data_IF_316667313088
#
_entry.id   IF_316667313088
#
_cell.length_a   1.000
_cell.length_b   1.000
_cell.length_c   1.000
_cell.angle_alpha   90.00
_cell.angle_beta   90.00
_cell.angle_gamma   90.00
#
_symmetry.space_group_name_H-M   'P 1'
#
loop_
_entity.id
_entity.type
_entity.pdbx_description
1 polymer ?
#
# COMPACT_ATOMS: atom_id res chain seq x y z
N UNK A 1 -5.09 8.54 -60.48
CA UNK A 1 -4.73 9.50 -59.33
C UNK A 1 -5.96 9.35 -58.61
N UNK A 2 -7.60 9.15 -58.60
CA UNK A 2 -8.09 8.59 -57.43
C UNK A 2 -8.37 7.73 -56.65
N UNK A 3 -7.61 6.43 -57.01
CA UNK A 3 -7.63 5.05 -56.60
C UNK A 3 -6.23 5.25 -55.00
N UNK A 4 -5.60 5.87 -55.59
CA UNK A 4 -4.02 5.58 -54.78
C UNK A 4 -4.59 6.73 -53.29
N UNK A 5 -5.39 7.87 -53.58
CA UNK A 5 -6.31 8.56 -52.43
C UNK A 5 -6.57 8.19 -51.05
N UNK A 6 -7.18 7.27 -52.38
CA UNK A 6 -7.96 6.14 -50.70
C UNK A 6 -7.38 5.04 -50.44
N UNK A 7 -6.24 4.78 -50.86
CA UNK A 7 -5.15 3.68 -49.72
C UNK A 7 -4.30 4.84 -48.55
N UNK A 8 -4.34 5.90 -49.30
CA UNK A 8 -3.45 6.64 -48.20
C UNK A 8 -4.00 7.29 -47.02
N UNK A 9 -5.75 7.08 -47.43
CA UNK A 9 -6.29 7.89 -46.59
C UNK A 9 -6.68 6.28 -45.24
N UNK A 10 -6.69 5.60 -46.11
CA UNK A 10 -6.57 4.03 -44.73
C UNK A 10 -5.51 3.45 -44.47
N UNK A 11 -4.49 3.99 -44.97
CA UNK A 11 -3.35 4.14 -44.11
C UNK A 11 -2.95 4.68 -42.73
N UNK A 12 -3.29 5.58 -42.91
CA UNK A 12 -3.58 6.85 -41.62
C UNK A 12 -4.08 6.60 -40.63
N UNK A 13 -5.14 5.52 -40.68
CA UNK A 13 -6.44 5.15 -39.27
C UNK A 13 -5.74 4.53 -38.73
N UNK A 14 -4.35 3.94 -38.28
CA UNK A 14 -3.80 2.99 -38.57
C UNK A 14 -2.85 3.11 -36.96
N UNK A 15 -2.76 4.55 -36.87
CA UNK A 15 -1.80 4.54 -36.11
C UNK A 15 -2.35 5.90 -34.85
N UNK A 16 -3.53 4.82 -34.65
CA UNK A 16 -3.96 5.02 -33.14
C UNK A 16 -3.38 4.36 -32.15
N UNK A 17 -1.81 4.90 -32.46
CA UNK A 17 -1.21 4.43 -31.31
C UNK A 17 -2.55 3.85 -29.95
N UNK A 18 -2.10 3.09 -29.31
CA UNK A 18 -2.79 2.57 -27.69
C UNK A 18 -1.28 3.12 -26.62
N UNK A 19 -1.90 4.39 -26.76
CA UNK A 19 -1.25 4.94 -25.45
C UNK A 19 -1.21 3.45 -24.34
N UNK A 20 0.63 3.45 -23.58
CA UNK A 20 0.53 3.11 -22.95
C UNK A 20 0.15 3.35 -21.41
N UNK A 21 -1.14 3.32 -20.76
CA UNK A 21 -1.66 3.62 -19.87
C UNK A 21 -0.51 3.72 -18.95
N UNK A 22 0.29 4.27 -18.65
CA UNK A 22 1.54 4.15 -17.34
C UNK A 22 0.74 4.55 -16.04
N UNK A 23 1.35 4.14 -15.02
CA UNK A 23 1.23 3.88 -13.83
C UNK A 23 0.96 5.51 -13.55
N UNK A 24 0.06 6.46 -12.96
CA UNK A 24 0.02 7.23 -12.26
C UNK A 24 0.55 7.28 -10.72
N UNK A 25 1.52 8.08 -10.68
CA UNK A 25 2.55 7.86 -9.13
C UNK A 25 2.27 9.71 -8.94
N UNK A 26 1.87 9.25 -7.31
CA UNK A 26 1.48 10.65 -6.81
C UNK A 26 2.27 10.11 -4.98
N UNK A 27 2.95 11.49 -4.70
CA UNK A 27 3.59 11.44 -3.27
C UNK A 27 2.51 12.01 -2.29
N UNK A 28 2.37 11.48 -1.24
CA UNK A 28 0.97 12.37 0.35
C UNK A 28 2.14 11.94 1.03
N UNK A 29 1.97 12.97 2.40
CA UNK A 29 2.05 13.02 3.41
C UNK A 29 1.20 12.57 4.38
N UNK A 30 1.56 12.62 5.00
CA UNK A 30 -0.39 11.68 6.09
C UNK A 30 0.45 10.81 7.46
N UNK A 31 0.58 11.70 8.43
CA UNK A 31 0.46 11.41 9.77
C UNK A 31 2.00 10.66 10.16
N UNK A 32 2.49 9.64 10.60
CA UNK A 32 3.40 8.96 11.19
C UNK A 32 3.85 8.16 10.06
N UNK A 33 3.57 7.97 8.67
CA UNK A 33 3.34 7.44 7.35
C UNK A 33 5.00 8.29 6.92
N UNK A 34 4.45 9.40 7.00
CA UNK A 34 5.14 10.50 6.37
C UNK A 34 4.97 10.57 4.72
N UNK A 35 6.31 10.47 3.76
CA UNK A 35 5.70 10.34 2.72
C UNK A 35 5.55 9.05 1.80
N UNK A 36 3.73 8.59 1.99
CA UNK A 36 3.43 7.70 0.53
C UNK A 36 3.40 8.02 -0.93
N UNK A 37 4.13 6.67 -1.36
CA UNK A 37 3.61 7.05 -2.80
C UNK A 37 2.72 6.01 -3.14
N UNK A 38 1.68 6.88 -4.12
CA UNK A 38 0.36 6.10 -4.76
C UNK A 38 0.71 5.85 -5.97
N UNK A 39 0.16 4.59 -6.49
CA UNK A 39 0.13 4.24 -7.54
C UNK A 39 -1.19 4.06 -8.17
N UNK A 40 -1.74 4.05 -9.60
CA UNK A 40 -3.25 3.99 -10.02
C UNK A 40 -3.45 4.10 -11.40
N UNK A 41 -3.63 3.31 -12.05
CA UNK A 41 -3.85 3.43 -13.14
C UNK A 41 -5.19 3.84 -14.04
N UNK A 42 -6.25 4.03 -13.01
CA UNK A 42 -7.91 4.54 -12.92
C UNK A 42 -7.71 5.75 -12.04
N UNK A 43 -8.68 6.15 -12.66
CA UNK A 43 -9.21 7.46 -11.65
C UNK A 43 -10.48 6.81 -10.70
N UNK A 44 -10.94 5.77 -11.03
CA UNK A 44 -11.46 4.95 -10.21
C UNK A 44 -11.76 3.46 -10.49
N UNK A 45 -10.54 3.21 -9.31
CA UNK A 45 -9.88 2.01 -9.10
C UNK A 45 -11.01 0.86 -7.98
N UNK A 46 -11.30 -0.16 -8.74
CA UNK A 46 -12.13 -1.17 -8.05
C UNK A 46 -11.27 -1.72 -6.42
N UNK A 47 -10.31 -1.63 -6.31
CA UNK A 47 -9.39 -2.18 -5.06
C UNK A 47 -8.65 -1.39 -4.57
N UNK A 48 -8.32 -1.48 -3.27
CA UNK A 48 -7.27 -0.44 -2.64
C UNK A 48 -6.67 -1.31 -1.96
N UNK A 49 -5.40 -1.23 -2.13
CA UNK A 49 -4.04 -2.08 -1.59
C UNK A 49 -2.94 -0.91 -0.39
N UNK A 50 -3.08 -1.20 0.70
CA UNK A 50 -1.78 -0.29 1.33
C UNK A 50 -0.96 -1.62 1.34
N UNK A 51 0.14 -1.29 0.94
CA UNK A 51 1.44 -2.24 0.37
C UNK A 51 2.94 -1.64 1.31
N UNK A 52 3.13 -2.18 1.95
CA UNK A 52 4.29 -2.46 2.92
C UNK A 52 5.51 -2.79 2.81
N UNK A 53 6.40 -2.05 3.10
CA UNK A 53 7.59 -2.46 2.64
C UNK A 53 8.94 -2.92 3.02
N UNK A 54 9.57 -4.00 3.14
CA UNK A 54 10.39 -4.56 3.91
C UNK A 54 11.68 -3.94 4.71
N UNK A 55 12.97 -4.18 5.10
CA UNK A 55 13.73 -3.62 5.71
C UNK A 55 14.30 -2.14 5.00
N UNK A 56 14.40 -2.83 4.05
CA UNK A 56 15.46 -1.95 2.82
C UNK A 56 14.41 -0.42 2.29
N UNK A 57 13.61 0.16 2.95
CA UNK A 57 12.55 0.48 2.82
C UNK A 57 11.80 0.73 1.36
N UNK A 58 10.99 1.63 1.36
CA UNK A 58 10.36 1.62 -0.01
C UNK A 58 11.06 2.12 -1.53
N UNK A 59 11.92 0.87 -1.87
CA UNK A 59 12.84 1.58 -2.96
C UNK A 59 12.54 -0.02 -3.93
N UNK A 60 13.17 -0.17 -5.14
CA UNK A 60 13.20 -1.21 -5.85
C UNK A 60 12.46 -2.34 -5.99
N UNK A 61 12.07 -3.56 -5.94
CA UNK A 61 11.61 -4.38 -6.49
C UNK A 61 10.13 -4.15 -5.67
N UNK A 62 9.83 -3.39 -4.78
CA UNK A 62 8.40 -2.96 -3.98
C UNK A 62 8.11 -1.97 -5.04
N UNK A 63 8.51 -0.96 -5.37
CA UNK A 63 8.16 0.02 -6.39
C UNK A 63 8.13 -0.43 -7.64
N UNK A 64 8.63 -1.97 -7.75
CA UNK A 64 8.17 -2.75 -9.13
C UNK A 64 6.66 -3.86 -9.09
N UNK A 65 6.78 -4.03 -7.70
CA UNK A 65 5.19 -4.92 -7.42
C UNK A 65 3.97 -3.92 -7.40
N UNK A 66 4.48 -2.90 -6.86
CA UNK A 66 3.33 -1.46 -6.60
C UNK A 66 2.76 -1.29 -7.68
N UNK A 67 3.78 -1.23 -8.58
CA UNK A 67 3.45 -0.71 -10.02
C UNK A 67 2.69 -1.75 -11.21
N UNK A 68 3.14 -3.02 -10.65
CA UNK A 68 2.83 -4.41 -11.14
C UNK A 68 1.22 -4.01 -10.48
N UNK A 69 0.53 -4.25 -9.09
CA UNK A 69 -0.27 -4.43 -8.87
C UNK A 69 -1.45 -3.27 -9.13
N UNK A 70 -1.11 -2.23 -9.53
CA UNK A 70 -2.07 -1.16 -10.23
C UNK A 70 -2.33 -1.34 -11.13
N UNK A 71 -1.92 -2.22 -11.76
CA UNK A 71 -2.29 -2.73 -13.16
C UNK A 71 -3.58 -3.49 -13.23
N UNK A 72 -3.58 -3.94 -12.24
CA UNK A 72 -5.14 -4.98 -11.76
C UNK A 72 -6.33 -3.93 -11.19
N UNK A 73 -5.92 -2.43 -11.59
CA UNK A 73 -7.43 -1.58 -11.67
C UNK A 73 -7.96 -1.24 -9.97
N UNK A 74 -6.33 -1.31 -9.36
CA UNK A 74 -6.03 -0.73 -8.00
C UNK A 74 -5.11 0.31 -7.49
N UNK A 75 -6.04 1.42 -6.80
CA UNK A 75 -4.91 1.83 -6.10
C UNK A 75 -4.11 1.13 -5.24
N UNK A 76 -2.82 1.38 -4.96
CA UNK A 76 -1.48 0.93 -3.91
C UNK A 76 -0.99 2.17 -3.23
N UNK A 77 -0.89 2.12 -1.58
CA UNK A 77 -0.49 2.94 -1.13
C UNK A 77 0.89 2.60 -0.55
N UNK A 78 1.99 3.07 -0.89
CA UNK A 78 3.42 2.68 -0.92
C UNK A 78 3.69 3.17 0.74
N UNK A 79 4.17 2.20 1.50
CA UNK A 79 4.63 2.82 2.96
C UNK A 79 5.94 2.04 3.23
N UNK A 80 6.96 2.76 3.63
CA UNK A 80 8.43 3.00 3.58
C UNK A 80 7.92 2.21 5.23
N UNK A 81 8.34 1.16 5.88
CA UNK A 81 8.28 0.69 7.10
C UNK A 81 9.61 1.08 7.99
N UNK A 82 10.66 1.16 7.58
CA UNK A 82 11.63 1.95 8.06
C UNK A 82 11.29 3.12 8.89
N UNK A 83 10.60 4.18 8.01
CA UNK A 83 10.11 5.55 8.50
C UNK A 83 9.08 5.25 9.46
N UNK A 84 8.23 3.67 8.88
CA UNK A 84 7.07 4.14 10.48
C UNK A 84 7.31 3.85 11.54
N UNK A 85 8.17 2.44 11.67
CA UNK A 85 8.68 1.77 13.01
C UNK A 85 8.89 2.97 13.72
N UNK A 86 9.89 3.72 13.37
CA UNK A 86 10.69 5.18 13.85
C UNK A 86 9.96 6.07 14.18
N UNK A 87 8.55 6.36 13.61
CA UNK A 87 7.73 7.18 13.85
C UNK A 87 6.65 6.79 15.43
N UNK A 88 6.50 5.26 15.49
CA UNK A 88 5.83 4.54 16.33
C UNK A 88 6.99 4.75 17.53
N UNK A 89 8.45 4.58 17.30
CA UNK A 89 8.79 4.52 18.80
C UNK A 89 9.07 5.67 19.55
N UNK A 90 8.80 6.75 18.59
CA UNK A 90 9.22 7.83 18.79
C UNK A 90 7.85 8.43 19.89
N UNK A 91 6.80 7.79 19.60
CA UNK A 91 5.01 7.77 20.59
C UNK A 91 5.23 8.04 21.82
N UNK A 92 4.83 8.91 22.87
CA UNK A 92 4.48 8.91 24.09
C UNK A 92 3.84 7.87 24.46
N UNK A 93 2.83 6.57 23.71
CA UNK A 93 2.17 5.86 24.56
C UNK A 93 3.00 4.93 24.90
N UNK A 94 2.12 4.30 25.68
CA UNK A 94 2.70 2.57 26.52
C UNK A 94 2.66 1.86 25.31
N UNK A 95 1.81 1.17 24.28
CA UNK A 95 1.81 0.79 23.42
C UNK A 95 1.44 1.25 22.32
N UNK A 96 1.56 0.90 20.76
CA UNK A 96 1.45 1.12 19.60
C UNK A 96 0.38 0.23 19.32
N UNK A 97 -1.09 1.44 18.28
CA UNK A 97 -1.90 0.59 17.66
C UNK A 97 -2.17 0.90 16.20
N UNK A 98 -1.43 0.22 15.31
CA UNK A 98 -0.83 0.59 13.96
C UNK A 98 -2.20 0.60 13.03
N UNK A 99 -3.19 -0.35 13.47
CA UNK A 99 -4.72 -0.73 13.48
C UNK A 99 -5.04 0.50 12.54
N UNK A 100 -5.40 1.23 13.48
CA UNK A 100 -6.01 2.85 13.85
C UNK A 100 -5.06 3.81 12.31
N UNK A 101 -3.51 3.71 12.46
CA UNK A 101 -3.09 4.77 11.14
C UNK A 101 -3.12 3.97 9.82
N UNK A 102 -2.73 2.80 9.63
CA UNK A 102 -3.80 2.30 8.66
C UNK A 102 -4.98 2.43 8.34
N UNK A 103 -6.15 2.23 9.01
CA UNK A 103 -7.28 2.44 8.75
C UNK A 103 -7.87 4.23 8.20
N UNK A 104 -7.26 5.10 9.29
CA UNK A 104 -7.08 6.42 8.92
C UNK A 104 -6.40 7.22 7.71
N UNK A 105 -5.27 6.50 7.49
CA UNK A 105 -4.61 6.66 5.70
C UNK A 105 -5.46 6.35 4.82
N UNK A 106 -6.09 4.93 5.04
CA UNK A 106 -6.89 4.68 3.93
C UNK A 106 -8.26 5.65 3.66
N UNK A 107 -8.71 5.74 4.95
CA UNK A 107 -9.98 6.47 4.67
C UNK A 107 -9.73 8.25 3.91
N UNK A 108 -7.79 8.87 4.32
CA UNK A 108 -7.82 9.59 3.79
C UNK A 108 -7.88 9.59 2.04
N UNK A 109 -6.95 8.81 1.68
CA UNK A 109 -6.01 8.70 0.88
C UNK A 109 -7.87 8.51 -0.12
N UNK A 110 -8.60 7.68 -0.08
CA UNK A 110 -9.62 7.50 -0.38
C UNK A 110 -10.72 8.92 -0.82
N UNK A 111 -10.57 9.76 0.39
CA UNK A 111 -11.71 10.74 0.23
C UNK A 111 -10.56 12.19 -0.40
N UNK A 112 -9.57 12.17 -0.20
CA UNK A 112 -8.79 13.19 -1.00
C UNK A 112 -8.96 12.65 -2.60
N UNK A 113 -8.42 11.24 -3.35
CA UNK A 113 -9.29 11.13 -4.80
C UNK A 113 -10.43 11.13 -5.15
N UNK A 114 -11.57 11.18 -4.10
CA UNK A 114 -12.96 11.23 -4.74
C UNK A 114 -13.30 10.34 -5.13
N UNK A 115 -13.33 9.26 -4.39
CA UNK A 115 -13.68 7.56 -4.19
C UNK A 115 -15.47 7.70 -4.05
N UNK A 116 -15.63 7.45 -4.84
CA UNK A 116 -17.64 7.55 -4.44
C UNK A 116 -18.39 7.00 -3.49
N UNK A 117 -17.28 5.68 -2.84
CA UNK A 117 -17.43 4.76 -1.85
C UNK A 117 -16.65 4.15 -1.20
N UNK A 118 -16.36 4.32 0.07
CA UNK A 118 -15.35 3.52 1.08
C UNK A 118 -14.66 1.88 0.35
N UNK A 119 -13.63 1.88 0.06
CA UNK A 119 -13.55 -0.12 -0.26
C UNK A 119 -12.31 -0.34 1.09
N UNK A 120 -13.18 -1.27 1.36
CA UNK A 120 -11.96 -1.70 2.43
C UNK A 120 -10.53 -2.06 1.84
N UNK A 121 -9.79 -1.52 2.06
CA UNK A 121 -8.08 -2.11 1.44
C UNK A 121 -7.45 -3.51 2.44
N UNK A 122 -6.92 -3.80 1.32
CA UNK A 122 -6.34 -5.58 1.28
C UNK A 122 -5.00 -4.57 2.14
N UNK A 123 -4.45 -5.12 2.85
CA UNK A 123 -3.32 -5.45 3.66
C UNK A 123 -2.15 -6.08 2.58
N UNK A 124 -0.75 -5.34 2.20
CA UNK A 124 0.08 -6.40 1.70
C UNK A 124 1.30 -5.60 2.39
N UNK A 125 2.40 -6.54 2.14
CA UNK A 125 3.70 -6.60 3.53
C UNK A 125 5.03 -7.36 2.63
N UNK A 126 6.02 -7.01 2.18
CA UNK A 126 6.72 -7.88 2.07
C UNK A 126 8.56 -7.52 3.01
N UNK A 127 8.93 -9.13 3.39
CA UNK A 127 9.51 -9.22 4.91
C UNK A 127 8.89 -8.75 5.91
N UNK A 128 9.80 -7.82 6.16
CA UNK A 128 9.38 -7.16 8.24
C UNK A 128 7.97 -6.38 7.70
N UNK A 129 7.28 -5.60 6.42
CA UNK A 129 6.40 -5.49 6.21
C UNK A 129 5.51 -6.61 6.33
N UNK A 130 5.56 -7.82 5.89
CA UNK A 130 4.83 -9.22 5.67
C UNK A 130 4.14 -9.39 7.54
N UNK A 131 5.31 -8.97 8.57
CA UNK A 131 5.07 -9.10 9.94
C UNK A 131 4.30 -8.19 9.98
N UNK A 132 4.62 -6.90 9.92
CA UNK A 132 3.54 -5.57 10.36
C UNK A 132 2.04 -6.08 10.04
N UNK A 133 1.70 -5.84 8.79
CA UNK A 133 0.47 -6.05 7.98
C UNK A 133 -0.19 -7.34 8.81
N UNK A 134 0.31 -8.47 8.72
CA UNK A 134 -0.17 -9.38 9.86
C UNK A 134 -0.58 -8.85 11.09
N UNK A 135 0.74 -8.35 11.73
CA UNK A 135 -0.42 -7.70 13.45
C UNK A 135 -1.16 -6.61 13.01
N UNK A 136 -1.00 -5.75 12.06
CA UNK A 136 -2.14 -4.91 11.97
C UNK A 136 -3.36 -5.32 11.58
N UNK A 137 -3.60 -6.85 11.23
CA UNK A 137 -4.86 -7.52 10.74
C UNK A 137 -5.47 -8.03 11.95
N UNK A 138 -4.04 -8.82 12.72
CA UNK A 138 -5.13 -8.98 14.21
C UNK A 138 -5.35 -8.16 15.38
N UNK A 139 -4.80 -6.67 15.53
CA UNK A 139 -4.64 -5.81 16.13
C UNK A 139 -6.73 -5.37 15.66
N UNK A 140 -6.94 -5.20 14.20
CA UNK A 140 -7.96 -4.39 13.84
C UNK A 140 -9.21 -5.19 14.42
N UNK A 141 -10.22 -4.28 14.38
CA UNK A 141 -11.37 -4.42 14.71
C UNK A 141 -11.77 -5.35 13.39
N UNK A 142 -12.90 -6.63 13.49
CA UNK A 142 -13.52 -6.77 12.38
C UNK A 142 -13.98 -5.86 11.20
N UNK A 143 -13.85 -6.39 9.86
CA UNK A 143 -13.81 -5.60 9.07
C UNK A 143 -13.82 -4.04 8.28
N UNK A 144 -12.57 -3.88 9.28
CA UNK A 144 -11.62 -2.96 8.82
C UNK A 144 -10.92 -2.83 7.74
N UNK A 145 -10.21 -4.13 7.43
CA UNK A 145 -9.53 -4.41 6.24
C UNK A 145 -10.37 -5.55 5.38
N UNK A 146 -10.23 -5.51 4.41
CA UNK A 146 -10.59 -6.82 3.58
C UNK A 146 -10.10 -8.40 4.35
N UNK A 147 -8.55 -7.99 4.08
CA UNK A 147 -7.48 -9.20 4.40
C UNK A 147 -6.13 -8.60 4.32
N UNK A 148 -4.72 -9.96 4.60
CA UNK A 148 -3.55 -9.40 4.66
C UNK A 148 -2.75 -10.76 3.66
N UNK A 149 -2.00 -10.01 2.89
CA UNK A 149 -1.13 -10.84 2.17
C UNK A 149 0.31 -10.85 2.46
N UNK A 150 1.04 -11.38 3.40
CA UNK A 150 2.44 -11.26 3.85
C UNK A 150 3.28 -12.41 2.69
N UNK A 151 4.22 -11.97 2.11
CA UNK A 151 5.12 -12.20 1.56
C UNK A 151 6.72 -12.37 2.37
N UNK A 152 6.77 -13.29 2.04
CA UNK A 152 8.59 -13.76 3.07
C UNK A 152 8.06 -13.15 4.27
N UNK A 153 7.44 -13.45 5.46
CA UNK A 153 7.06 -13.56 6.68
C UNK A 153 7.94 -13.93 7.66
N UNK A 154 8.56 -12.96 8.77
CA UNK A 154 9.26 -13.20 9.88
C UNK A 154 8.53 -13.21 10.60
N UNK A 155 8.71 -14.05 11.48
CA UNK A 155 7.54 -13.58 12.96
C UNK A 155 7.95 -12.60 14.03
N UNK A 156 9.51 -11.92 13.65
CA UNK A 156 9.84 -10.70 14.43
C UNK A 156 9.54 -9.31 13.84
N UNK A 157 9.57 -8.50 14.41
CA UNK A 157 9.32 -7.17 14.67
C UNK A 157 10.11 -6.51 15.56
N UNK A 158 11.30 -5.59 14.79
CA UNK A 158 12.42 -4.93 15.87
C UNK A 158 11.80 -3.44 16.44
N UNK A 159 10.30 -4.31 17.28
CA UNK A 159 10.34 -2.68 18.10
C UNK A 159 10.50 -2.72 19.32
N UNK A 160 10.72 -1.36 20.05
CA UNK A 160 11.34 -1.49 21.31
C UNK A 160 9.85 -0.76 22.23
N UNK A 161 8.72 -0.95 21.93
CA UNK A 161 7.48 -0.58 22.09
C UNK A 161 6.48 -1.87 21.68
N UNK A 162 5.75 -2.22 22.68
CA UNK A 162 4.74 -3.22 22.20
C UNK A 162 3.84 -3.04 21.45
N UNK A 163 2.91 -4.08 20.48
CA UNK A 163 1.49 -3.69 19.50
C UNK A 163 0.73 -3.37 21.20
N UNK A 164 -0.17 -2.71 20.58
CA UNK A 164 -1.35 -3.03 21.64
C UNK A 164 -2.34 -4.65 21.27
N UNK A 165 -3.00 -5.27 22.21
CA UNK A 165 -3.26 -6.57 21.47
C UNK A 165 -4.43 -5.78 20.51
N UNK A 166 -5.42 -4.91 20.97
CA UNK A 166 -6.71 -4.69 20.20
C UNK A 166 -7.81 -5.76 20.05
N UNK A 167 -7.97 -6.08 19.03
CA UNK A 167 -9.37 -7.43 18.73
C UNK A 167 -8.54 -8.89 18.91
N UNK A 168 -7.39 -9.22 18.53
CA UNK A 168 -6.71 -10.17 18.74
C UNK A 168 -5.10 -10.52 18.91
N UNK A 169 -4.59 -9.67 18.73
CA UNK A 169 -3.13 -9.48 18.39
C UNK A 169 -2.82 -9.96 19.91
N UNK A 170 -1.98 -11.35 19.69
CA UNK A 170 -1.08 -11.85 20.71
C UNK A 170 0.34 -11.43 20.29
N UNK A 171 1.38 -11.29 20.88
CA UNK A 171 2.72 -11.42 21.00
C UNK A 171 3.35 -11.86 22.25
N UNK A 172 4.54 -12.30 21.89
CA UNK A 172 6.09 -12.38 23.10
C UNK A 172 6.88 -11.81 23.08
N UNK A 173 7.75 -11.66 23.77
CA UNK A 173 9.20 -10.61 23.70
C UNK A 173 10.24 -11.97 23.00
N UNK A 174 10.96 -11.45 22.24
CA UNK A 174 11.57 -12.18 21.83
C UNK A 174 12.84 -12.47 22.84
N UNK A 175 14.12 -13.62 22.31
CA UNK A 175 15.23 -13.89 23.11
C UNK A 175 15.68 -12.95 23.56
N UNK A 176 15.58 -11.60 23.07
CA UNK A 176 16.74 -10.28 22.89
C UNK A 176 15.81 -9.15 23.68
N UNK A 177 14.83 -9.74 24.20
CA UNK A 177 13.69 -8.67 24.48
C UNK A 177 13.25 -7.67 23.71
N UNK A 178 13.36 -7.82 22.43
CA UNK A 178 12.51 -7.50 21.05
C UNK A 178 12.12 -8.26 20.98
N UNK A 179 10.57 -7.56 20.50
CA UNK A 179 9.44 -8.41 19.84
C UNK A 179 8.19 -7.72 19.12
#
# INVERSE_FOLDING_TARGET
>A
MRRYFFYMVLLLTFFYGTCPCMAREETLDFGRFGNTTLYRQSDHPSHVVIFVSGDGGWNLGVVDMAKKLSTLNALVVGIDIVHYLKQLENSSEKCSYPASDFEDLSKYVQKKLDFPRYIQPVLMGYSSGATLVYAVLAQAPANTFQGAVSLGFCPDLPLLKPLCRGSGLEWEKGPNGKG
#
